data_IF_222581366723
#
_entry.id   IF_222581366723
#
_cell.length_a   1.000
_cell.length_b   1.000
_cell.length_c   1.000
_cell.angle_alpha   90.00
_cell.angle_beta   90.00
_cell.angle_gamma   90.00
#
_symmetry.space_group_name_H-M   'P 1'
#
loop_
_entity.id
_entity.type
_entity.pdbx_description
1 polymer ?
#
# COMPACT_ATOMS: atom_id res chain seq x y z
N UNK A 1 10.35 -8.97 -7.47
CA UNK A 1 9.99 -9.72 -6.29
C UNK A 1 10.30 -9.07 -5.20
N UNK A 2 9.51 -9.26 -4.22
CA UNK A 2 9.65 -8.20 -2.98
C UNK A 2 9.04 -9.53 -1.49
N UNK A 3 9.93 -9.20 -0.49
CA UNK A 3 9.75 -9.61 0.42
C UNK A 3 9.88 -9.03 1.77
N UNK A 4 8.73 -9.12 2.78
CA UNK A 4 9.24 -8.57 4.11
C UNK A 4 9.56 -9.79 4.96
N UNK A 5 10.58 -9.05 5.89
CA UNK A 5 10.95 -10.12 7.08
C UNK A 5 10.63 -9.59 8.34
N UNK A 6 9.57 -10.12 9.30
CA UNK A 6 8.85 -8.92 10.25
C UNK A 6 9.83 -8.92 11.46
N UNK A 7 10.91 -10.03 11.35
CA UNK A 7 11.56 -10.31 12.65
C UNK A 7 12.66 -8.96 12.48
N UNK A 8 12.97 -8.49 11.62
CA UNK A 8 13.62 -7.26 10.87
C UNK A 8 12.90 -5.65 11.08
N UNK A 9 11.52 -5.58 10.81
CA UNK A 9 10.51 -4.59 10.24
C UNK A 9 11.37 -4.53 8.60
N UNK A 10 11.67 -5.56 7.83
CA UNK A 10 12.66 -5.08 6.39
C UNK A 10 11.90 -5.61 5.09
N UNK A 11 11.70 -4.50 4.28
CA UNK A 11 11.43 -4.92 3.03
C UNK A 11 12.79 -5.14 1.95
N UNK A 12 12.35 -6.39 1.09
CA UNK A 12 13.41 -6.71 0.17
C UNK A 12 12.95 -7.06 -0.99
N UNK A 13 13.57 -5.69 -1.45
CA UNK A 13 12.79 -5.99 -3.17
C UNK A 13 14.04 -6.50 -4.38
N UNK A 14 13.90 -7.15 -5.18
CA UNK A 14 14.72 -7.61 -6.15
C UNK A 14 14.13 -7.38 -7.61
N UNK A 15 14.74 -6.58 -7.82
CA UNK A 15 14.67 -6.09 -9.47
C UNK A 15 14.58 -6.43 -10.23
N UNK A 16 13.58 -7.10 -11.31
CA UNK A 16 13.48 -7.64 -12.30
C UNK A 16 14.38 -7.47 -13.16
N UNK A 17 14.81 -6.52 -13.68
CA UNK A 17 15.45 -6.41 -15.08
C UNK A 17 16.99 -6.58 -14.55
N UNK A 18 17.60 -6.02 -13.40
CA UNK A 18 18.97 -6.18 -12.95
C UNK A 18 19.56 -7.11 -11.91
N UNK A 19 18.17 -7.83 -11.23
CA UNK A 19 18.24 -8.62 -10.64
C UNK A 19 19.06 -8.20 -8.70
N UNK A 20 19.26 -6.79 -8.78
CA UNK A 20 19.77 -6.10 -7.87
C UNK A 20 18.57 -6.01 -7.13
N UNK A 21 19.19 -6.46 -5.21
CA UNK A 21 18.05 -6.59 -4.13
C UNK A 21 18.50 -4.79 -3.74
N UNK A 22 17.40 -4.72 -3.12
CA UNK A 22 17.60 -2.95 -2.43
C UNK A 22 16.41 -3.08 -0.95
N UNK A 23 16.99 -2.72 -0.32
CA UNK A 23 16.01 -3.20 1.68
C UNK A 23 15.65 -1.73 1.57
N UNK A 24 14.51 -1.58 2.66
CA UNK A 24 13.81 -0.81 2.99
C UNK A 24 13.88 -0.80 4.14
N UNK A 25 13.62 -0.28 5.10
CA UNK A 25 12.99 -0.29 6.74
C UNK A 25 11.57 0.88 6.64
N UNK A 26 10.48 -0.30 6.96
CA UNK A 26 8.89 0.05 6.95
C UNK A 26 8.37 -0.67 7.29
N UNK A 27 7.52 -0.22 8.30
CA UNK A 27 6.35 -0.70 8.85
C UNK A 27 6.99 -0.93 10.45
N UNK A 28 5.96 -1.91 10.13
CA UNK A 28 6.08 -2.25 12.27
C UNK A 28 5.57 -3.80 11.88
N UNK A 29 5.78 -4.59 12.50
CA UNK A 29 5.53 -6.58 12.63
C UNK A 29 4.44 -6.29 13.43
N UNK A 30 3.09 -7.07 13.10
CA UNK A 30 1.69 -6.98 13.76
C UNK A 30 0.67 -5.79 13.80
N UNK A 31 0.99 -4.67 13.66
CA UNK A 31 0.70 -3.61 13.41
C UNK A 31 -0.15 -2.90 11.49
N UNK A 32 1.18 -2.94 10.68
CA UNK A 32 0.71 -2.66 9.54
C UNK A 32 0.23 -3.79 8.68
N UNK A 33 -0.39 -2.98 7.66
CA UNK A 33 -1.06 -3.80 6.41
C UNK A 33 -0.19 -3.36 5.26
N UNK A 34 0.56 -4.67 4.46
CA UNK A 34 1.71 -4.55 3.75
C UNK A 34 0.91 -4.58 2.68
N UNK A 35 1.33 -3.48 1.53
CA UNK A 35 0.46 -2.91 0.21
C UNK A 35 1.38 -2.53 -0.91
N UNK A 36 2.82 -3.57 -1.19
CA UNK A 36 3.25 -3.50 -2.17
C UNK A 36 2.75 -3.12 -3.60
N UNK A 37 2.97 -1.74 -4.20
CA UNK A 37 2.67 -1.95 -5.57
C UNK A 37 3.51 -0.73 -6.34
N UNK A 38 3.09 -0.34 -7.57
CA UNK A 38 3.72 0.58 -8.51
C UNK A 38 2.57 2.07 -8.04
N UNK A 39 3.39 2.32 -7.03
CA UNK A 39 2.47 3.84 -6.73
C UNK A 39 3.13 5.28 -7.84
N UNK A 40 4.56 5.01 -8.33
CA UNK A 40 5.13 5.91 -9.09
C UNK A 40 5.04 6.10 -10.19
N UNK A 41 4.09 4.31 -11.05
CA UNK A 41 4.25 4.42 -12.37
C UNK A 41 5.30 4.18 -12.87
N UNK A 42 6.64 3.58 -12.64
CA UNK A 42 7.57 3.30 -13.65
C UNK A 42 8.39 1.81 -13.40
N UNK A 43 7.20 0.98 -13.30
CA UNK A 43 6.94 -0.10 -13.37
C UNK A 43 7.93 -0.83 -12.73
N UNK A 44 8.16 -0.47 -11.27
CA UNK A 44 8.74 -1.24 -10.37
C UNK A 44 7.77 -1.10 -9.01
N UNK A 45 7.45 -2.18 -8.15
CA UNK A 45 7.29 -2.39 -7.15
C UNK A 45 7.61 -1.43 -5.74
N UNK A 46 6.89 -0.46 -5.03
CA UNK A 46 7.15 0.06 -4.16
C UNK A 46 7.01 -0.35 -2.75
N UNK A 47 7.31 -0.03 -1.82
CA UNK A 47 6.96 -0.41 -0.58
C UNK A 47 6.05 0.33 0.13
N UNK A 48 5.23 -0.11 0.55
CA UNK A 48 4.13 0.65 1.04
C UNK A 48 3.53 0.54 2.53
N UNK A 49 3.24 1.05 3.11
CA UNK A 49 2.41 0.27 4.44
C UNK A 49 1.28 1.10 4.88
N UNK A 50 -0.06 0.36 5.46
CA UNK A 50 -1.32 1.22 5.73
C UNK A 50 -1.51 0.83 7.76
N UNK A 51 -1.58 2.15 8.15
CA UNK A 51 -1.76 2.14 9.20
C UNK A 51 -2.56 3.13 10.25
N UNK A 52 -3.50 2.60 10.57
CA UNK A 52 -4.39 3.54 11.32
C UNK A 52 -4.93 5.13 10.70
N UNK A 53 -4.93 4.94 8.96
CA UNK A 53 -5.37 5.27 8.36
C UNK A 53 -4.63 6.27 7.81
N UNK A 54 -2.98 6.21 7.77
CA UNK A 54 -2.38 6.79 7.19
C UNK A 54 -1.38 5.83 6.22
N UNK A 55 -1.04 6.27 5.00
CA UNK A 55 0.05 5.36 4.13
C UNK A 55 1.34 5.85 4.23
N UNK A 56 2.50 4.84 4.30
CA UNK A 56 3.89 5.59 4.55
C UNK A 56 4.28 4.25 3.04
N UNK A 57 4.98 5.44 2.17
CA UNK A 57 5.64 4.96 0.80
C UNK A 57 6.98 5.13 0.80
N UNK A 58 7.54 4.11 0.69
CA UNK A 58 9.14 4.59 -0.09
C UNK A 58 8.83 3.86 -1.21
N UNK A 59 9.48 4.91 -2.04
CA UNK A 59 9.63 5.00 -3.95
C UNK A 59 10.94 4.14 -4.12
N UNK A 60 11.12 2.48 -4.55
CA UNK A 60 11.76 1.76 -4.62
C UNK A 60 13.10 2.29 -5.91
N UNK A 61 12.93 3.42 -6.43
CA UNK A 61 13.96 3.91 -7.36
C UNK A 61 14.48 4.84 -6.90
N UNK A 62 13.88 6.14 -6.06
CA UNK A 62 14.65 6.81 -5.09
C UNK A 62 14.95 6.99 -3.68
N UNK A 63 14.09 5.85 -3.08
CA UNK A 63 14.10 5.62 -1.65
C UNK A 63 13.76 6.90 -0.72
N UNK A 64 12.65 7.70 -1.33
CA UNK A 64 12.13 9.09 -1.13
C UNK A 64 11.10 8.22 -0.20
N UNK A 65 10.63 8.63 1.41
CA UNK A 65 9.50 8.37 2.15
C UNK A 65 8.49 9.44 2.20
N UNK A 66 7.30 9.09 1.83
CA UNK A 66 6.15 9.73 1.80
C UNK A 66 4.92 9.31 2.83
N UNK A 67 4.13 9.84 3.34
CA UNK A 67 3.10 9.78 3.68
C UNK A 67 1.93 10.48 3.98
N UNK A 68 0.78 10.37 3.67
CA UNK A 68 -0.44 11.67 3.94
C UNK A 68 -1.20 10.39 4.99
N UNK A 69 -2.29 10.92 5.03
CA UNK A 69 -3.60 10.75 5.96
C UNK A 69 -4.52 10.40 5.27
N UNK A 70 -5.58 9.57 5.04
CA UNK A 70 -6.90 8.82 4.19
C UNK A 70 -8.21 9.35 5.58
N UNK A 71 -7.66 9.74 6.56
CA UNK A 71 -8.28 10.17 7.66
C UNK A 71 -9.31 8.97 8.22
N UNK A 72 -9.40 7.95 8.19
CA UNK A 72 -10.11 6.59 8.40
C UNK A 72 -8.76 5.82 9.29
N UNK A 73 -8.64 5.47 10.00
CA UNK A 73 -8.02 4.18 10.83
C UNK A 73 -9.00 2.94 10.65
N UNK A 74 -10.15 2.66 10.27
CA UNK A 74 -11.37 1.89 10.14
C UNK A 74 -11.56 1.25 8.61
N UNK A 75 -10.80 2.09 7.77
CA UNK A 75 -10.76 1.57 6.27
C UNK A 75 -10.14 0.70 6.03
N UNK A 76 -10.52 0.20 4.59
CA UNK A 76 -10.06 -1.10 3.72
C UNK A 76 -9.17 -0.63 3.48
N UNK A 77 -7.55 -0.67 3.03
CA UNK A 77 -7.02 -0.37 1.97
C UNK A 77 -7.24 -1.39 0.88
N UNK A 78 -7.37 -0.92 -0.54
CA UNK A 78 -7.31 -1.07 -1.47
C UNK A 78 -7.02 -0.63 -2.90
N UNK A 79 -5.41 -0.36 -3.15
CA UNK A 79 -5.00 0.04 -3.45
C UNK A 79 -4.97 -0.90 -5.19
N UNK A 80 -5.32 -0.05 -6.24
CA UNK A 80 -5.94 -0.26 -7.27
C UNK A 80 -5.33 0.84 -8.58
N UNK A 81 -4.96 0.40 -10.00
CA UNK A 81 -5.36 1.58 -10.92
C UNK A 81 -6.53 1.59 -11.43
N UNK A 82 -7.07 2.73 -10.86
CA UNK A 82 -8.52 2.76 -11.47
C UNK A 82 -8.96 3.65 -12.35
N UNK A 83 -7.96 4.70 -12.49
CA UNK A 83 -8.23 5.24 -13.81
C UNK A 83 -7.50 4.76 -15.24
N UNK A 84 -6.87 3.81 -14.92
CA UNK A 84 -5.48 3.14 -16.31
C UNK A 84 -4.75 4.25 -16.14
N UNK A 85 -3.87 4.55 -15.63
CA UNK A 85 -2.92 5.56 -16.12
C UNK A 85 -1.46 4.29 -15.88
N UNK A 86 -1.78 3.54 -15.53
CA UNK A 86 -0.54 2.79 -15.18
C UNK A 86 0.35 2.89 -13.59
N UNK A 87 -0.10 3.66 -13.03
CA UNK A 87 -0.18 3.69 -11.77
C UNK A 87 -1.36 3.86 -10.92
N UNK A 88 -0.40 2.86 -9.62
CA UNK A 88 -1.63 2.40 -8.31
C UNK A 88 -1.96 3.99 -7.80
N UNK A 89 -3.49 3.99 -8.17
CA UNK A 89 -4.20 4.53 -6.85
C UNK A 89 -4.34 4.08 -5.43
N UNK A 90 -3.67 5.08 -4.24
CA UNK A 90 -4.32 4.93 -2.91
C UNK A 90 -6.00 5.17 -2.79
N UNK A 91 -6.28 3.76 -2.70
CA UNK A 91 -7.86 3.76 -2.44
C UNK A 91 -8.00 3.41 -1.11
N UNK A 92 -9.25 3.69 -0.27
CA UNK A 92 -9.21 3.18 1.04
C UNK A 92 -10.90 2.52 0.90
N UNK A 93 -11.68 1.33 1.43
CA UNK A 93 -13.29 1.35 1.37
C UNK A 93 -13.39 1.38 2.83
N UNK A 94 -14.20 2.28 2.71
CA UNK A 94 -14.63 2.66 4.28
C UNK A 94 -16.91 2.35 4.42
N UNK A 95 -17.31 2.13 4.94
CA UNK A 95 -19.01 2.15 4.81
C UNK A 95 -19.46 2.26 3.87
N UNK A 96 -19.07 1.39 2.95
CA UNK A 96 -19.73 1.75 1.24
C UNK A 96 -19.15 2.70 0.48
N UNK A 97 -18.08 3.49 1.00
CA UNK A 97 -17.85 4.58 0.21
C UNK A 97 -16.06 3.93 0.01
N UNK A 98 -15.66 4.48 -1.18
CA UNK A 98 -14.12 4.51 -1.92
C UNK A 98 -14.15 5.88 -1.25
N UNK A 99 -13.18 6.03 -1.06
CA UNK A 99 -12.06 7.17 -1.01
C UNK A 99 -10.59 7.13 -1.56
N UNK A 100 -10.55 7.76 -3.05
CA UNK A 100 -9.32 7.69 -3.87
C UNK A 100 -8.51 8.66 -4.20
N UNK A 101 -7.69 8.56 -3.61
CA UNK A 101 -6.37 9.82 -3.50
C UNK A 101 -4.90 9.35 -5.17
N UNK A 102 -5.28 10.70 -5.57
CA UNK A 102 -4.05 10.82 -7.17
C UNK A 102 -2.84 11.18 -6.75
N UNK A 103 -2.93 11.33 -5.98
CA UNK A 103 -1.56 12.01 -5.97
C UNK A 103 -1.88 13.96 -5.40
N UNK A 104 -3.24 14.57 -6.02
CA UNK A 104 -3.45 15.76 -5.85
C UNK A 104 -4.73 16.00 -5.04
N UNK A 105 -5.51 15.17 -4.81
CA UNK A 105 -6.49 15.27 -4.06
C UNK A 105 -7.28 14.03 -3.56
N UNK A 106 -7.88 14.05 -2.77
CA UNK A 106 -8.91 12.85 -2.42
C UNK A 106 -10.64 12.71 -2.87
N UNK A 107 -10.44 11.91 -3.80
CA UNK A 107 -12.24 11.98 -4.19
C UNK A 107 -13.11 10.60 -3.70
N UNK A 108 -13.95 11.28 -3.54
CA UNK A 108 -14.99 10.35 -2.97
C UNK A 108 -15.88 9.44 -3.82
N UNK A 109 -16.26 8.26 -3.44
CA UNK A 109 -17.20 7.35 -4.72
C UNK A 109 -17.97 6.47 -4.19
N UNK A 110 -19.24 6.88 -4.00
CA UNK A 110 -19.96 5.79 -2.89
C UNK A 110 -20.62 4.85 -3.83
N UNK A 111 -20.26 3.73 -3.63
CA UNK A 111 -20.40 2.13 -4.37
C UNK A 111 -20.26 1.25 -3.36
N UNK A 112 -21.50 0.59 -3.06
CA UNK A 112 -21.71 -0.51 -1.75
C UNK A 112 -22.42 -0.27 -0.80
N UNK A 113 -22.39 -1.07 0.11
CA UNK A 113 -23.17 -0.88 1.44
C UNK A 113 -22.41 -1.12 2.59
N UNK A 114 -22.21 -0.50 3.76
CA UNK A 114 -21.40 -0.60 5.05
C UNK A 114 -20.73 -1.86 5.20
N UNK A 115 -21.62 -3.26 4.75
CA UNK A 115 -21.01 -4.89 5.01
C UNK A 115 -20.52 -5.01 3.83
N UNK A 116 -20.33 -4.67 2.76
CA UNK A 116 -20.02 -4.83 1.55
C UNK A 116 -18.24 -5.77 1.40
N UNK A 117 -17.51 -5.87 0.87
CA UNK A 117 -16.32 -6.43 1.10
C UNK A 117 -15.75 -5.68 -0.49
N UNK A 118 -14.95 -5.07 -0.37
CA UNK A 118 -13.96 -4.56 -1.51
C UNK A 118 -13.60 -5.31 -2.26
N UNK A 119 -13.18 -5.51 -3.55
CA UNK A 119 -12.83 -6.58 -4.07
C UNK A 119 -11.22 -6.01 -4.75
N UNK A 120 -10.37 -6.74 -4.66
CA UNK A 120 -9.48 -6.48 -4.90
C UNK A 120 -7.83 -7.04 -4.61
N UNK A 121 -6.52 -5.90 -4.57
CA UNK A 121 -5.84 -6.75 -3.69
C UNK A 121 -5.44 -6.74 -2.35
N UNK A 122 -5.15 -8.30 -1.64
CA UNK A 122 -5.67 -7.98 -0.62
C UNK A 122 -4.42 -8.27 0.36
N UNK A 123 -4.44 -6.99 1.43
CA UNK A 123 -3.44 -6.47 1.68
C UNK A 123 -2.83 -7.99 2.98
N UNK A 124 -1.38 -7.82 3.06
CA UNK A 124 -0.79 -9.09 4.09
C UNK A 124 -0.76 -8.06 5.62
N UNK A 125 -0.62 -8.33 6.33
CA UNK A 125 -0.80 -7.94 8.08
C UNK A 125 1.06 -8.57 8.34
N UNK A 126 1.76 -7.33 8.20
CA UNK A 126 3.40 -7.45 8.86
C UNK A 126 2.84 -8.43 10.46
N UNK A 127 3.35 -9.39 10.53
CA UNK A 127 2.94 -10.04 11.86
C UNK A 127 4.54 -10.79 11.60
N UNK A 128 4.52 -11.55 12.89
CA UNK A 128 5.44 -12.08 13.13
C UNK A 128 5.58 -13.75 12.78
N UNK A 129 6.74 -14.36 12.24
CA UNK A 129 6.35 -16.03 12.25
C UNK A 129 5.82 -16.74 13.34
N UNK A 130 4.89 -17.39 12.88
CA UNK A 130 4.31 -18.25 13.82
C UNK A 130 2.85 -17.71 13.96
N UNK A 131 2.24 -16.93 13.84
CA UNK A 131 1.37 -15.90 14.62
C UNK A 131 0.47 -16.22 13.30
#
# INVERSE_FOLDING_TARGET
LAVFRPSENRWYVQSSSSGKVRTFDLGSAGTDLLLPADYTGDGKADAAVYRNGVWHLIDSDTGEHESFESGFDDGRPVPADLDRDGRIEFAVFRKGTWYVYDGSSLVSHKFGLEDDHPLGPVPVRASLPGR
#
